data_IF_402538090565
#
_entry.id   IF_402538090565
#
_cell.length_a   1.000
_cell.length_b   1.000
_cell.length_c   1.000
_cell.angle_alpha   90.00
_cell.angle_beta   90.00
_cell.angle_gamma   90.00
#
_symmetry.space_group_name_H-M   'P 1'
#
loop_
_entity.id
_entity.type
_entity.pdbx_description
1 polymer ?
#
# COMPACT_ATOMS: atom_id res chain seq x y z
N UNK A 1 20.84 -2.29 13.12
CA UNK A 1 19.41 -2.52 12.15
C UNK A 1 18.77 -3.38 13.42
N UNK A 2 18.00 -4.28 13.38
CA UNK A 2 17.15 -4.71 14.23
C UNK A 2 16.70 -6.21 14.48
N UNK A 3 16.89 -6.90 15.04
CA UNK A 3 16.35 -8.52 14.98
C UNK A 3 15.93 -8.82 16.30
N UNK A 4 14.46 -9.27 16.44
CA UNK A 4 13.73 -9.88 17.67
C UNK A 4 13.97 -11.20 17.97
N UNK A 5 14.80 -11.94 17.10
CA UNK A 5 14.96 -13.19 17.09
C UNK A 5 16.19 -13.63 18.10
N UNK A 6 15.94 -14.83 18.68
CA UNK A 6 17.13 -14.97 19.86
C UNK A 6 18.41 -15.50 19.17
N UNK A 7 19.20 -15.33 19.96
CA UNK A 7 20.54 -14.82 19.09
C UNK A 7 20.92 -13.86 17.71
N UNK A 8 19.66 -13.20 17.50
CA UNK A 8 20.29 -12.32 16.57
C UNK A 8 21.53 -11.28 16.40
N UNK A 9 22.40 -11.15 15.57
CA UNK A 9 23.02 -10.46 15.37
C UNK A 9 23.28 -8.87 15.23
N UNK A 10 21.72 -8.32 15.47
CA UNK A 10 22.15 -6.53 15.04
C UNK A 10 21.87 -6.10 16.48
N UNK A 11 21.93 -4.62 15.97
CA UNK A 11 22.13 -3.82 17.12
C UNK A 11 20.93 -3.70 18.55
N UNK A 12 20.06 -3.73 17.87
CA UNK A 12 18.46 -3.80 18.89
C UNK A 12 17.95 -5.37 18.57
N UNK A 13 17.33 -5.08 19.46
CA UNK A 13 16.73 -6.51 19.26
C UNK A 13 14.73 -5.92 19.42
N UNK A 14 14.87 -4.92 19.59
CA UNK A 14 13.25 -4.39 18.80
C UNK A 14 13.01 -2.85 18.37
N UNK A 15 11.90 -2.82 17.77
CA UNK A 15 12.07 -1.29 16.27
C UNK A 15 12.25 -0.19 17.79
N UNK A 16 11.59 -0.38 18.75
CA UNK A 16 11.41 1.51 19.57
C UNK A 16 12.40 1.67 19.79
N UNK A 17 13.50 0.42 20.28
CA UNK A 17 15.01 0.50 20.73
C UNK A 17 15.86 1.28 19.82
N UNK A 18 15.75 0.91 18.48
CA UNK A 18 15.82 1.47 17.37
C UNK A 18 15.87 3.67 17.30
N UNK A 19 14.57 3.27 17.17
CA UNK A 19 14.62 4.63 17.23
C UNK A 19 14.48 5.50 18.46
N UNK A 20 14.38 4.78 19.24
CA UNK A 20 15.57 6.02 20.58
C UNK A 20 16.65 6.22 20.50
N UNK A 21 17.37 5.60 19.51
CA UNK A 21 19.26 5.77 19.68
C UNK A 21 19.22 6.33 18.36
N UNK A 22 17.84 6.65 17.50
CA UNK A 22 18.43 7.33 15.92
C UNK A 22 18.45 8.53 16.15
N UNK A 23 19.10 9.28 15.28
CA UNK A 23 18.89 10.54 15.00
C UNK A 23 17.87 10.95 13.56
N UNK A 24 17.71 12.13 13.47
CA UNK A 24 16.72 12.81 12.22
C UNK A 24 17.42 11.75 11.08
N UNK A 25 16.71 11.41 9.87
CA UNK A 25 17.48 11.05 8.72
C UNK A 25 18.16 10.18 8.33
N UNK A 26 18.06 8.96 9.79
CA UNK A 26 18.56 7.39 9.43
C UNK A 26 17.77 6.67 9.40
N UNK A 27 18.61 5.67 8.45
CA UNK A 27 17.43 4.11 8.18
C UNK A 27 17.97 3.17 9.22
N UNK A 28 16.44 2.88 9.29
CA UNK A 28 16.22 1.57 10.35
C UNK A 28 15.80 0.33 9.25
N UNK A 29 16.86 -0.73 9.05
CA UNK A 29 16.61 -1.81 8.13
C UNK A 29 16.22 -2.77 9.26
N UNK A 30 15.30 -3.80 9.36
CA UNK A 30 14.46 -4.56 10.05
C UNK A 30 14.59 -5.73 9.24
N UNK A 31 15.35 -6.82 10.29
CA UNK A 31 15.71 -8.29 10.32
C UNK A 31 13.26 -9.26 9.67
N UNK A 32 13.66 -10.11 9.23
CA UNK A 32 12.76 -10.80 8.69
C UNK A 32 12.40 -11.94 10.30
N UNK A 33 11.42 -11.92 10.65
CA UNK A 33 11.37 -12.89 11.82
C UNK A 33 9.80 -13.48 11.50
N UNK A 34 9.47 -14.26 12.64
CA UNK A 34 8.46 -14.98 12.51
C UNK A 34 7.41 -14.24 13.89
N UNK A 35 8.18 -13.17 14.92
CA UNK A 35 8.21 -12.82 15.81
C UNK A 35 7.49 -11.40 15.21
N UNK A 36 6.03 -10.94 15.53
CA UNK A 36 5.70 -9.11 15.41
C UNK A 36 6.72 -8.61 16.15
N UNK A 37 6.59 -7.43 15.46
CA UNK A 37 8.01 -5.88 16.13
C UNK A 37 6.98 -5.34 17.33
N UNK A 38 5.40 -5.58 17.04
CA UNK A 38 4.46 -4.72 18.10
C UNK A 38 4.29 -3.77 17.37
N UNK A 39 3.73 -3.24 18.18
CA UNK A 39 3.39 -1.24 17.69
C UNK A 39 4.59 -0.68 18.32
N UNK A 40 4.64 0.11 17.02
CA UNK A 40 5.87 1.38 17.27
C UNK A 40 5.47 2.94 17.14
N UNK A 41 5.97 3.95 17.64
CA UNK A 41 5.84 5.49 17.93
C UNK A 41 7.11 5.71 17.03
N UNK A 42 7.26 6.63 15.99
CA UNK A 42 7.66 7.71 15.29
C UNK A 42 7.73 8.83 15.52
N UNK A 43 8.52 9.54 16.23
CA UNK A 43 8.39 11.27 16.55
C UNK A 43 9.94 11.63 16.18
N UNK A 44 10.31 10.75 14.78
CA UNK A 44 11.87 11.28 14.43
C UNK A 44 11.65 11.10 12.58
N UNK A 45 12.05 12.06 11.81
CA UNK A 45 11.95 11.73 10.57
C UNK A 45 13.20 10.34 9.93
N UNK A 46 12.17 9.24 9.61
CA UNK A 46 13.42 7.87 10.16
C UNK A 46 12.64 7.36 8.76
N UNK A 47 14.08 6.20 8.02
CA UNK A 47 13.39 5.75 6.56
C UNK A 47 13.56 4.47 7.46
N UNK A 48 11.90 3.46 7.50
CA UNK A 48 12.03 2.05 7.72
C UNK A 48 12.02 0.97 6.31
N UNK A 49 13.16 0.18 6.52
CA UNK A 49 13.30 -0.81 5.03
C UNK A 49 13.07 -2.19 5.86
N UNK A 50 12.29 -3.36 5.18
CA UNK A 50 12.20 -4.61 5.59
C UNK A 50 12.40 -4.92 4.09
N UNK A 51 12.20 -6.18 4.18
CA UNK A 51 12.83 -7.10 3.07
C UNK A 51 11.59 -7.53 1.75
N UNK A 52 10.51 -6.60 1.85
CA UNK A 52 9.47 -7.03 1.40
C UNK A 52 8.12 -7.78 2.01
N UNK A 53 7.21 -7.89 1.59
CA UNK A 53 5.86 -8.30 2.00
C UNK A 53 5.63 -10.05 1.70
N UNK A 54 6.38 -10.61 0.73
CA UNK A 54 6.97 -11.40 -0.13
C UNK A 54 7.72 -12.23 -0.37
N UNK A 55 9.21 -11.84 0.50
CA UNK A 55 10.30 -12.06 -0.35
C UNK A 55 10.56 -13.79 -0.47
N UNK A 56 11.13 -13.98 -1.55
CA UNK A 56 11.36 -15.48 -1.98
C UNK A 56 12.53 -16.36 -1.21
N UNK A 57 13.80 -15.16 -0.66
CA UNK A 57 14.87 -15.43 -0.07
C UNK A 57 14.75 -15.90 1.35
N UNK A 58 13.60 -15.42 1.65
CA UNK A 58 12.89 -15.60 3.29
C UNK A 58 11.95 -16.75 3.15
N UNK A 59 11.79 -17.35 2.19
CA UNK A 59 10.81 -17.86 2.24
C UNK A 59 9.40 -17.40 2.61
N UNK A 60 9.25 -16.49 1.72
CA UNK A 60 7.67 -15.30 2.10
C UNK A 60 8.05 -14.90 3.29
N UNK A 61 9.24 -14.67 4.56
CA UNK A 61 9.42 -14.48 5.68
C UNK A 61 9.46 -12.38 5.56
N UNK A 62 8.21 -12.18 5.70
CA UNK A 62 8.39 -10.17 6.16
C UNK A 62 9.22 -10.06 7.45
N UNK A 63 8.99 -8.22 7.37
CA UNK A 63 9.27 -7.73 8.64
C UNK A 63 7.55 -7.23 8.94
N UNK A 64 6.91 -7.85 10.20
CA UNK A 64 5.46 -7.67 10.58
C UNK A 64 5.28 -6.69 11.74
N UNK A 65 4.97 -5.58 11.64
CA UNK A 65 4.30 -4.80 12.96
C UNK A 65 2.83 -4.53 12.81
N UNK A 66 2.05 -4.09 14.08
CA UNK A 66 0.91 -3.96 13.92
C UNK A 66 0.39 -2.23 13.73
N UNK A 67 0.82 -1.86 14.43
CA UNK A 67 0.04 0.16 14.52
C UNK A 67 1.54 0.61 14.59
N UNK A 68 1.84 1.58 13.70
CA UNK A 68 2.71 2.44 13.13
C UNK A 68 1.78 4.00 13.53
N UNK A 69 2.44 4.67 15.10
CA UNK A 69 1.83 5.93 15.51
C UNK A 69 2.82 7.06 14.87
N UNK A 70 2.47 7.52 13.75
CA UNK A 70 3.33 8.77 13.59
C UNK A 70 2.73 9.91 14.89
N UNK A 71 3.93 10.69 15.24
CA UNK A 71 3.85 11.61 16.45
C UNK A 71 4.92 13.05 15.34
N UNK A 72 4.86 14.32 16.40
CA UNK A 72 5.31 15.35 16.45
C UNK A 72 7.21 14.64 15.77
N UNK A 73 7.39 15.36 15.14
CA UNK A 73 8.75 14.84 14.59
C UNK A 73 9.10 14.08 13.15
N UNK A 74 7.93 12.63 13.19
CA UNK A 74 7.68 11.98 12.22
C UNK A 74 7.84 12.36 11.04
N UNK A 75 7.57 13.60 10.58
CA UNK A 75 7.49 14.07 9.17
C UNK A 75 9.03 14.03 8.38
N UNK A 76 8.56 13.36 6.90
CA UNK A 76 9.85 12.99 6.28
C UNK A 76 10.22 11.70 6.31
N UNK A 77 9.57 10.52 6.83
CA UNK A 77 9.65 9.19 7.44
C UNK A 77 8.89 8.25 6.01
N UNK A 78 9.84 7.58 5.54
CA UNK A 78 9.33 6.22 4.98
C UNK A 78 9.65 5.22 5.42
N UNK A 79 8.22 4.45 5.12
CA UNK A 79 8.04 2.92 5.25
C UNK A 79 8.19 2.12 4.20
N UNK A 80 9.06 0.93 4.44
CA UNK A 80 8.88 0.16 2.90
C UNK A 80 9.33 -0.84 3.19
N UNK A 81 8.36 -2.07 2.49
CA UNK A 81 8.66 -3.25 2.47
C UNK A 81 8.32 -4.15 3.34
N UNK A 82 7.32 -3.73 4.37
CA UNK A 82 6.59 -4.12 5.66
C UNK A 82 5.32 -4.61 5.42
N UNK A 83 5.37 -5.62 6.38
CA UNK A 83 3.61 -6.39 6.44
C UNK A 83 3.11 -5.39 7.99
N UNK A 84 1.95 -4.98 7.88
CA UNK A 84 1.26 -3.50 8.66
C UNK A 84 0.28 -4.07 8.77
N UNK A 85 -0.72 -3.61 10.71
CA UNK A 85 -1.80 -3.30 10.64
C UNK A 85 -2.26 -2.03 10.01
N UNK A 86 -1.56 -1.35 10.58
CA UNK A 86 -2.02 0.63 10.12
C UNK A 86 -0.75 1.51 10.58
N UNK A 87 -1.09 2.52 9.73
CA UNK A 87 -0.15 3.59 9.45
C UNK A 87 -0.88 4.71 10.10
N UNK A 88 -1.14 5.22 11.50
CA UNK A 88 -1.38 6.63 11.37
C UNK A 88 -1.01 7.66 12.28
N UNK A 89 -1.52 9.19 11.85
CA UNK A 89 -1.21 9.65 12.65
C UNK A 89 -1.55 9.95 13.71
N UNK A 90 -1.16 10.23 15.07
CA UNK A 90 -1.96 10.39 16.59
C UNK A 90 -2.59 11.37 16.72
N UNK A 91 -4.07 11.69 17.56
CA UNK A 91 -4.62 12.40 17.90
C UNK A 91 -3.34 13.64 18.36
N UNK A 92 -3.92 15.03 17.59
CA UNK A 92 -3.02 16.41 17.59
C UNK A 92 -1.83 16.20 16.81
N UNK A 93 -1.47 15.19 16.49
CA UNK A 93 -0.31 15.25 16.02
C UNK A 93 -0.05 15.64 14.37
N UNK A 94 1.07 16.13 14.05
CA UNK A 94 1.48 16.49 12.61
C UNK A 94 2.38 15.29 12.17
N UNK A 95 2.27 14.97 10.25
CA UNK A 95 3.08 14.03 10.04
C UNK A 95 2.73 14.77 8.21
N UNK A 96 3.96 15.64 8.01
CA UNK A 96 4.12 15.92 6.51
C UNK A 96 5.30 15.07 5.58
N UNK A 97 5.26 15.06 4.35
CA UNK A 97 6.08 14.21 3.71
C UNK A 97 6.00 12.73 3.84
N UNK A 98 5.21 12.19 4.06
CA UNK A 98 4.74 10.85 4.69
C UNK A 98 5.15 9.68 3.03
N UNK A 99 6.32 8.88 3.03
CA UNK A 99 5.89 8.04 2.10
C UNK A 99 5.85 6.57 2.48
N UNK A 100 4.81 5.64 2.19
CA UNK A 100 4.60 4.45 2.28
C UNK A 100 4.67 3.76 0.93
N UNK A 101 5.13 2.72 0.93
CA UNK A 101 5.49 1.95 -0.58
C UNK A 101 5.98 0.73 -0.30
N UNK A 102 5.93 -0.18 -1.32
CA UNK A 102 5.79 -1.36 -1.24
C UNK A 102 5.54 -1.96 0.27
N UNK A 103 4.09 -2.05 0.66
CA UNK A 103 4.23 -2.71 1.77
C UNK A 103 2.80 -3.51 1.77
N UNK A 104 2.36 -4.76 2.61
CA UNK A 104 1.37 -5.33 2.76
C UNK A 104 0.57 -4.86 4.02
N UNK A 105 -0.84 -4.59 3.90
CA UNK A 105 -2.01 -4.10 4.63
C UNK A 105 -3.11 -4.97 5.03
N UNK A 106 -3.38 -5.62 5.87
CA UNK A 106 -4.43 -6.81 5.50
C UNK A 106 -5.10 -6.59 7.31
N UNK A 107 -6.31 -5.44 7.02
CA UNK A 107 -6.51 -4.73 8.00
C UNK A 107 -7.73 -4.04 7.73
N UNK A 108 -8.34 -3.24 9.10
CA UNK A 108 -9.87 -2.86 8.74
C UNK A 108 -9.23 -0.95 8.36
N UNK A 109 -8.46 -0.23 9.19
CA UNK A 109 -8.10 1.25 8.92
C UNK A 109 -6.23 1.12 9.07
N UNK A 110 -6.34 1.12 7.11
CA UNK A 110 -4.56 0.61 6.69
C UNK A 110 -3.76 2.12 7.13
N UNK A 111 -4.44 3.29 6.81
CA UNK A 111 -3.61 4.46 6.53
C UNK A 111 -4.71 5.80 6.62
N UNK A 112 -4.19 6.47 8.33
CA UNK A 112 -5.34 7.81 8.64
C UNK A 112 -4.49 8.54 8.77
N UNK A 113 -4.53 9.65 8.47
CA UNK A 113 -4.51 10.84 8.65
C UNK A 113 -4.30 11.60 9.95
N UNK A 114 -4.05 13.15 10.34
CA UNK A 114 -4.01 13.11 11.63
C UNK A 114 -5.29 13.68 11.99
N UNK A 115 -5.58 13.99 13.09
CA UNK A 115 -7.24 14.99 13.17
C UNK A 115 -7.04 15.39 14.66
N UNK A 116 -7.86 16.90 14.66
CA UNK A 116 -7.48 17.91 16.02
C UNK A 116 -9.12 18.12 16.35
N UNK A 117 -9.69 18.58 17.49
CA UNK A 117 -10.94 18.85 17.75
C UNK A 117 -11.22 20.14 17.57
N UNK A 118 -10.56 20.99 16.44
CA UNK A 118 -10.59 22.24 15.92
C UNK A 118 -10.06 22.75 14.89
N UNK A 119 -10.55 23.32 13.77
CA UNK A 119 -9.81 23.57 12.35
C UNK A 119 -8.66 24.36 13.40
N UNK A 120 -7.38 23.92 11.91
CA UNK A 120 -6.08 24.75 12.36
C UNK A 120 -5.62 24.53 13.63
N UNK A 121 -5.78 23.67 14.61
CA UNK A 121 -5.33 23.10 15.91
C UNK A 121 -4.92 21.83 15.64
N UNK A 122 -3.23 21.81 15.45
CA UNK A 122 -2.59 20.66 15.39
C UNK A 122 -2.78 19.17 15.05
N UNK A 123 -2.74 18.89 13.37
CA UNK A 123 -3.82 17.70 13.42
C UNK A 123 -2.96 17.33 12.08
N UNK A 124 -2.46 17.83 11.42
CA UNK A 124 -2.44 18.40 9.79
C UNK A 124 -1.45 16.96 9.38
N UNK A 125 -1.57 16.83 8.15
CA UNK A 125 -0.88 15.43 7.64
C UNK A 125 -1.39 15.62 5.98
N UNK A 126 0.05 16.71 5.94
CA UNK A 126 0.03 16.59 3.97
C UNK A 126 1.20 15.79 3.47
N UNK A 127 1.30 16.27 2.00
CA UNK A 127 1.95 15.56 1.05
C UNK A 127 2.12 14.13 1.64
N UNK A 128 1.14 13.01 1.72
CA UNK A 128 1.69 11.49 1.42
C UNK A 128 1.14 10.84 0.33
N UNK A 129 2.56 10.10 0.12
CA UNK A 129 2.95 9.44 -0.58
C UNK A 129 2.40 8.00 -0.65
N UNK A 130 1.57 7.52 -1.28
CA UNK A 130 0.94 5.85 -0.66
C UNK A 130 1.03 5.46 -2.05
N UNK A 131 2.27 3.99 -2.05
CA UNK A 131 2.56 3.99 -3.66
C UNK A 131 3.03 2.30 -3.50
N UNK A 132 2.75 1.78 -4.56
CA UNK A 132 2.95 0.39 -5.05
C UNK A 132 2.74 -0.57 -3.76
N UNK A 133 1.37 -0.33 -2.73
CA UNK A 133 0.88 -1.21 -1.52
C UNK A 133 0.08 -2.28 -2.04
N UNK A 134 -0.11 -3.54 -1.28
CA UNK A 134 -1.24 -4.27 -1.36
C UNK A 134 -1.68 -3.90 -0.08
N UNK A 135 -3.20 -3.30 -0.19
CA UNK A 135 -4.07 -2.89 0.74
C UNK A 135 -5.44 -4.03 0.64
N UNK A 136 -5.47 -4.96 1.53
CA UNK A 136 -6.80 -5.50 2.30
C UNK A 136 -7.44 -5.29 3.14
N UNK A 137 -8.74 -5.32 2.97
CA UNK A 137 -9.79 -5.45 4.23
C UNK A 137 -9.48 -6.25 4.57
N UNK A 138 -9.72 -5.97 6.30
CA UNK A 138 -9.99 -6.92 7.52
C UNK A 138 -11.42 -7.42 7.04
N UNK A 139 -11.80 -8.53 7.79
CA UNK A 139 -13.33 -8.90 8.00
C UNK A 139 -13.46 -8.63 9.57
N UNK A 140 -14.29 -7.67 9.85
CA UNK A 140 -14.28 -7.82 11.57
C UNK A 140 -15.09 -6.02 12.05
N UNK A 141 -15.19 -4.90 11.60
CA UNK A 141 -15.54 -4.02 11.72
C UNK A 141 -16.87 -2.87 10.69
N UNK A 142 -17.51 -2.78 11.49
CA UNK A 142 -18.77 -1.89 10.69
C UNK A 142 -18.51 -0.99 10.28
N UNK A 143 -18.42 0.15 9.54
CA UNK A 143 -17.89 1.22 9.42
C UNK A 143 -16.65 1.78 9.23
N UNK A 144 -15.92 1.12 9.02
CA UNK A 144 -14.31 1.17 9.16
C UNK A 144 -13.86 1.91 7.75
N UNK A 145 -12.73 2.71 7.53
CA UNK A 145 -12.53 3.69 6.62
C UNK A 145 -11.20 3.11 6.14
N UNK A 146 -10.75 2.17 5.10
CA UNK A 146 -9.48 2.06 5.06
C UNK A 146 -8.46 2.64 4.70
N UNK A 147 -8.56 3.86 3.99
CA UNK A 147 -7.77 5.04 3.77
C UNK A 147 -8.57 6.38 4.36
N UNK A 148 -7.98 7.17 5.40
CA UNK A 148 -8.86 8.03 5.92
C UNK A 148 -8.28 9.88 5.96
N UNK A 149 -8.14 10.71 5.26
CA UNK A 149 -7.42 11.83 5.15
C UNK A 149 -8.17 12.38 6.74
N UNK A 150 -9.36 12.32 7.11
CA UNK A 150 -9.39 12.76 7.72
C UNK A 150 -9.88 14.44 8.19
N UNK A 151 -10.18 14.88 7.42
CA UNK A 151 -10.33 16.60 7.01
C UNK A 151 -11.68 16.97 7.84
N UNK A 152 -12.50 16.53 8.22
CA UNK A 152 -13.83 16.61 9.34
C UNK A 152 -13.35 17.67 10.51
N UNK A 153 -11.77 17.03 10.98
CA UNK A 153 -11.52 18.01 12.25
C UNK A 153 -9.87 18.77 11.51
N UNK A 154 -9.34 18.75 10.17
CA UNK A 154 -7.43 18.87 9.43
C UNK A 154 -8.04 19.50 8.53
N UNK A 155 -7.00 20.22 8.09
CA UNK A 155 -7.05 20.49 6.67
C UNK A 155 -5.79 19.41 5.60
N UNK A 156 -5.56 18.24 6.20
CA UNK A 156 -5.22 17.54 5.64
C UNK A 156 -4.95 17.07 3.73
N UNK A 157 -4.32 17.56 3.31
CA UNK A 157 -3.95 17.64 1.73
C UNK A 157 -2.87 17.22 1.35
N UNK A 158 -2.92 17.21 -0.01
CA UNK A 158 -2.12 17.08 -1.14
C UNK A 158 -1.13 14.86 -0.72
N UNK A 159 -2.27 14.43 -0.85
CA UNK A 159 -2.39 12.50 -0.97
C UNK A 159 -2.33 12.27 -2.23
N UNK A 160 -1.55 11.52 -2.38
CA UNK A 160 -1.44 10.34 -3.48
C UNK A 160 -1.27 9.36 -3.63
N UNK A 161 -1.94 8.56 -3.62
CA UNK A 161 -2.57 7.12 -4.02
C UNK A 161 -2.67 6.34 -5.03
N UNK A 162 -0.85 5.84 -4.91
CA UNK A 162 -0.85 5.61 -6.87
C UNK A 162 -0.22 4.42 -6.70
N UNK A 163 -0.51 3.46 -8.04
CA UNK A 163 -0.04 1.96 -8.14
C UNK A 163 -0.09 0.85 -6.76
N UNK A 164 -1.19 1.36 -6.11
CA UNK A 164 -1.46 -0.05 -4.91
C UNK A 164 -2.61 -0.59 -5.84
N UNK A 165 -2.82 -1.70 -5.23
CA UNK A 165 -3.83 -3.34 -5.24
C UNK A 165 -4.62 -2.15 -4.09
N UNK A 166 -6.10 -1.98 -4.00
CA UNK A 166 -6.80 -2.24 -2.85
C UNK A 166 -8.05 -2.93 -3.03
N UNK A 167 -8.25 -3.12 -2.25
CA UNK A 167 -8.90 -4.48 -1.94
C UNK A 167 -10.17 -4.29 -0.81
N UNK A 168 -11.49 -4.28 -0.90
CA UNK A 168 -12.30 -4.53 0.23
C UNK A 168 -12.47 -6.46 0.33
N UNK A 169 -12.81 -6.92 1.34
CA UNK A 169 -13.12 -8.07 1.34
C UNK A 169 -14.26 -8.92 1.82
N UNK A 170 -15.10 -7.78 3.05
CA UNK A 170 -16.41 -8.86 3.35
C UNK A 170 -17.70 -8.79 2.40
N UNK A 171 -18.45 -9.77 2.45
CA UNK A 171 -19.80 -9.10 2.01
C UNK A 171 -20.78 -8.56 2.96
N UNK A 172 -20.54 -8.68 4.17
CA UNK A 172 -21.85 -7.86 5.02
C UNK A 172 -20.73 -6.46 5.82
N UNK A 173 -19.47 -6.32 5.12
CA UNK A 173 -18.96 -4.98 6.44
C UNK A 173 -19.38 -4.19 5.11
N UNK A 174 -20.09 -2.81 5.91
CA UNK A 174 -20.15 -1.59 5.60
C UNK A 174 -19.21 -0.49 5.62
N UNK A 175 -17.82 -1.11 5.60
CA UNK A 175 -16.48 -0.30 5.32
C UNK A 175 -16.69 0.36 4.13
N UNK A 176 -15.90 1.37 4.14
CA UNK A 176 -15.51 2.73 2.83
C UNK A 176 -13.91 2.14 2.54
N UNK A 177 -13.57 2.34 1.12
CA UNK A 177 -11.99 2.41 0.75
C UNK A 177 -11.58 4.02 1.16
N UNK A 178 -12.76 4.31 0.78
CA UNK A 178 -12.06 6.01 0.94
C UNK A 178 -13.04 6.94 1.82
N UNK A 179 -12.56 7.91 2.75
CA UNK A 179 -13.20 8.30 3.83
C UNK A 179 -12.47 9.97 3.36
N UNK A 180 -12.54 11.02 3.78
CA UNK A 180 -12.35 12.55 4.06
C UNK A 180 -11.80 12.55 3.15
N UNK A 181 -11.56 12.50 1.79
CA UNK A 181 -11.25 13.10 0.24
C UNK A 181 -11.18 14.36 -0.03
N UNK A 182 -10.44 15.00 -0.40
CA UNK A 182 -10.95 16.39 -0.89
C UNK A 182 -9.94 16.83 -2.16
N UNK A 183 -10.16 17.80 -3.12
CA UNK A 183 -10.01 18.39 -4.43
C UNK A 183 -8.32 18.66 -4.62
N UNK A 184 -7.52 18.29 -3.24
CA UNK A 184 -6.22 18.13 -3.75
C UNK A 184 -5.63 16.49 -3.68
N UNK A 185 -6.73 15.61 -3.34
CA UNK A 185 -6.30 14.24 -3.74
C UNK A 185 -6.28 13.60 -5.03
N UNK A 186 -5.29 12.90 -5.31
CA UNK A 186 -4.91 12.17 -6.56
C UNK A 186 -4.99 10.84 -5.96
N UNK A 187 -5.97 10.09 -6.80
CA UNK A 187 -6.04 8.26 -6.82
C UNK A 187 -5.58 8.22 -8.27
N UNK A 188 -4.67 7.31 -8.61
CA UNK A 188 -3.94 6.92 -9.98
C UNK A 188 -3.50 5.49 -10.19
N UNK A 189 -3.43 4.95 -11.19
CA UNK A 189 -2.64 3.99 -11.48
C UNK A 189 -3.18 3.09 -10.86
N UNK A 190 -4.28 2.91 -9.61
CA UNK A 190 -4.79 1.97 -8.74
C UNK A 190 -5.51 0.73 -9.41
N UNK A 191 -5.13 -0.12 -8.91
CA UNK A 191 -6.40 -1.67 -8.89
C UNK A 191 -7.27 -1.46 -7.86
N UNK A 192 -8.56 -1.40 -8.06
CA UNK A 192 -9.58 -1.62 -6.70
C UNK A 192 -10.46 -2.79 -6.85
N UNK A 193 -10.59 -3.69 -5.97
CA UNK A 193 -11.41 -4.63 -6.00
C UNK A 193 -12.57 -4.38 -5.19
N UNK A 194 -13.68 -4.23 -5.49
CA UNK A 194 -14.90 -4.11 -4.40
C UNK A 194 -15.53 -5.21 -4.18
N UNK A 195 -15.52 -5.78 -3.27
CA UNK A 195 -16.36 -6.86 -2.92
C UNK A 195 -17.20 -6.91 -2.01
N UNK A 196 -17.25 -5.83 -0.76
CA UNK A 196 -18.42 -5.23 -0.25
C UNK A 196 -19.91 -4.62 -0.63
N UNK A 197 -21.13 -4.68 -0.28
CA UNK A 197 -22.03 -4.34 -0.33
C UNK A 197 -22.73 -3.10 0.04
N UNK A 198 -21.27 -2.03 0.59
CA UNK A 198 -21.94 -0.96 0.56
C UNK A 198 -21.17 -0.04 -0.02
N UNK A 199 -21.33 1.28 -0.05
CA UNK A 199 -20.22 2.44 -1.09
C UNK A 199 -18.59 2.15 -0.65
N UNK A 200 -17.79 2.57 -2.40
CA UNK A 200 -16.53 2.45 -2.10
C UNK A 200 -16.27 3.67 -1.77
N UNK A 201 -16.80 4.74 -1.31
CA UNK A 201 -16.24 6.24 -0.73
C UNK A 201 -17.39 6.17 0.14
N UNK A 202 -17.24 6.85 1.21
CA UNK A 202 -17.51 7.98 2.36
C UNK A 202 -18.39 9.07 1.94
N UNK A 203 -19.76 9.19 2.84
CA UNK A 203 -20.16 10.27 2.34
C UNK A 203 -19.61 11.76 2.89
N UNK A 204 -18.75 11.47 3.24
CA UNK A 204 -17.33 12.97 3.47
C UNK A 204 -16.35 13.16 2.47
N UNK A 205 -16.31 12.01 1.27
CA UNK A 205 -15.40 12.31 0.30
C UNK A 205 -16.25 13.67 -0.39
N UNK A 206 -15.20 14.70 -0.82
CA UNK A 206 -15.65 15.93 -1.12
C UNK A 206 -15.01 16.36 -2.49
N UNK A 207 -13.82 15.76 -2.84
CA UNK A 207 -13.54 15.69 -4.18
C UNK A 207 -12.13 14.83 -4.51
N UNK A 208 -11.35 14.98 -5.19
CA UNK A 208 -10.56 14.14 -5.54
C UNK A 208 -10.39 14.20 -7.51
N UNK A 209 -9.08 13.67 -7.66
CA UNK A 209 -9.08 13.60 -9.37
C UNK A 209 -8.55 12.01 -9.14
N UNK A 210 -9.75 10.53 -9.34
CA UNK A 210 -9.24 9.36 -9.82
C UNK A 210 -9.13 9.27 -11.65
N UNK A 211 -7.89 8.76 -11.72
CA UNK A 211 -7.55 8.64 -13.03
C UNK A 211 -6.62 7.44 -13.27
N UNK A 212 -7.06 6.71 -14.32
CA UNK A 212 -6.08 5.43 -15.05
C UNK A 212 -6.12 4.33 -13.59
N UNK A 213 -7.47 4.20 -12.90
CA UNK A 213 -7.28 3.12 -12.02
C UNK A 213 -8.32 1.87 -12.91
N UNK A 214 -8.64 1.07 -12.20
CA UNK A 214 -8.99 -0.53 -12.81
C UNK A 214 -10.28 -0.46 -11.53
N UNK A 215 -11.61 -0.11 -11.76
CA UNK A 215 -12.65 -0.38 -10.68
C UNK A 215 -13.13 -1.74 -11.11
N UNK A 216 -13.04 -3.18 -10.68
CA UNK A 216 -13.27 -4.21 -10.27
C UNK A 216 -14.44 -4.68 -9.41
N UNK A 217 -15.80 -4.67 -9.50
CA UNK A 217 -16.89 -4.63 -8.89
C UNK A 217 -17.57 -6.42 -8.90
N UNK A 218 -17.02 -6.85 -8.08
CA UNK A 218 -17.65 -8.59 -7.95
C UNK A 218 -19.33 -8.99 -7.19
N UNK A 219 -19.48 -7.88 -6.78
CA UNK A 219 -21.18 -7.96 -5.63
C UNK A 219 -22.02 -7.08 -6.58
N UNK A 220 -22.98 -7.95 -7.07
CA UNK A 220 -24.05 -7.96 -7.42
C UNK A 220 -25.48 -6.71 -7.17
N UNK A 221 -25.15 -6.24 -5.89
CA UNK A 221 -25.86 -5.29 -5.18
C UNK A 221 -25.29 -3.97 -5.44
N UNK A 222 -24.07 -3.91 -6.17
CA UNK A 222 -23.10 -2.46 -6.00
C UNK A 222 -23.32 -1.97 -7.73
N UNK A 223 -24.62 -1.33 -8.05
CA UNK A 223 -24.76 -0.51 -9.29
C UNK A 223 -24.28 0.56 -9.58
N UNK A 224 -23.65 1.31 -8.64
CA UNK A 224 -22.99 2.51 -8.80
C UNK A 224 -22.07 2.81 -7.69
N UNK A 225 -21.01 2.93 -8.52
CA UNK A 225 -19.65 3.16 -7.51
C UNK A 225 -19.73 4.73 -7.29
N UNK A 226 -20.17 5.19 -7.61
CA UNK A 226 -19.94 6.77 -7.45
C UNK A 226 -20.76 7.75 -6.68
N UNK A 227 -21.21 6.52 -5.64
CA UNK A 227 -22.62 6.65 -4.14
C UNK A 227 -21.48 7.50 -3.65
N UNK A 228 -21.88 8.80 -2.96
CA UNK A 228 -21.16 9.71 -2.20
C UNK A 228 -19.47 10.19 -2.70
N UNK A 229 -19.16 9.62 -3.51
CA UNK A 229 -18.25 10.85 -4.65
C UNK A 229 -18.50 12.06 -4.47
N UNK A 230 -18.86 13.11 -3.80
CA UNK A 230 -19.10 14.03 -4.30
C UNK A 230 -17.76 15.00 -5.05
N UNK A 231 -18.02 16.09 -5.96
CA UNK A 231 -17.08 16.53 -6.25
C UNK A 231 -15.58 16.23 -6.62
N UNK A 232 -16.19 14.29 -7.29
CA UNK A 232 -14.86 13.93 -7.74
C UNK A 232 -14.77 13.92 -8.93
N UNK A 233 -13.50 13.68 -9.89
CA UNK A 233 -13.30 13.94 -11.08
C UNK A 233 -12.87 12.56 -11.50
N UNK A 234 -13.36 11.69 -12.56
CA UNK A 234 -13.13 10.36 -13.07
C UNK A 234 -12.78 11.00 -14.47
N UNK A 235 -11.08 10.16 -14.54
CA UNK A 235 -10.62 10.75 -16.01
C UNK A 235 -10.06 8.90 -16.04
N UNK A 236 -10.42 8.41 -17.87
CA UNK A 236 -9.15 7.58 -17.85
C UNK A 236 -9.48 6.15 -16.87
N UNK A 237 -10.54 5.62 -16.38
CA UNK A 237 -10.45 5.11 -15.83
C UNK A 237 -11.10 3.38 -16.82
N UNK A 238 -11.15 2.39 -15.82
CA UNK A 238 -11.44 0.96 -16.30
C UNK A 238 -12.69 0.93 -15.43
N UNK A 239 -13.69 0.14 -15.61
CA UNK A 239 -14.80 -0.59 -14.40
C UNK A 239 -15.29 -1.19 -15.16
N UNK A 240 -15.08 -2.42 -14.39
CA UNK A 240 -16.05 -3.87 -14.84
C UNK A 240 -16.39 -4.38 -13.60
N UNK A 241 -17.75 -5.01 -13.68
CA UNK A 241 -18.73 -6.09 -12.52
C UNK A 241 -18.65 -7.09 -13.33
N UNK A 242 -18.33 -8.14 -12.77
CA UNK A 242 -18.27 -9.78 -12.74
C UNK A 242 -19.46 -10.20 -13.12
N UNK A 243 -20.56 -9.88 -12.82
CA UNK A 243 -22.17 -10.79 -13.27
C UNK A 243 -23.37 -9.12 -12.97
N UNK A 244 -22.80 -7.98 -14.35
CA UNK A 244 -24.11 -7.36 -13.74
C UNK A 244 -23.10 -5.47 -14.74
N UNK A 245 -23.99 -4.84 -14.37
CA UNK A 245 -23.06 -3.26 -15.43
C UNK A 245 -23.45 -2.21 -13.87
N UNK A 246 -22.46 -1.27 -14.38
CA UNK A 246 -22.47 -0.02 -13.17
C UNK A 246 -22.98 1.24 -14.24
N UNK A 247 -23.27 1.69 -13.47
CA UNK A 247 -23.71 3.03 -14.11
C UNK A 247 -22.42 4.00 -14.55
N UNK A 248 -22.24 4.01 -16.15
CA UNK A 248 -20.51 4.89 -16.07
C UNK A 248 -20.19 6.07 -15.42
N UNK A 249 -19.30 5.85 -15.34
CA UNK A 249 -18.47 6.87 -14.67
C UNK A 249 -18.72 8.78 -15.13
N UNK A 250 -19.01 9.75 -14.05
CA UNK A 250 -18.95 10.96 -14.74
C UNK A 250 -17.57 11.70 -14.92
N UNK A 251 -17.31 12.07 -16.06
CA UNK A 251 -16.32 13.06 -16.61
C UNK A 251 -15.61 12.20 -18.02
N UNK A 252 -14.45 11.88 -18.07
CA UNK A 252 -13.70 11.84 -19.44
C UNK A 252 -12.91 10.50 -19.62
N UNK A 253 -13.09 10.02 -21.28
CA UNK A 253 -12.14 8.94 -21.58
C UNK A 253 -12.25 7.63 -20.40
N UNK A 254 -13.54 7.91 -19.72
CA UNK A 254 -13.46 6.16 -18.96
C UNK A 254 -14.15 5.48 -19.80
N UNK A 255 -13.35 4.57 -19.81
CA UNK A 255 -13.89 2.39 -20.47
C UNK A 255 -14.78 1.73 -19.23
N UNK A 256 -15.85 1.97 -19.64
CA UNK A 256 -17.31 1.90 -18.77
C UNK A 256 -17.88 0.10 -18.95
N UNK A 257 -17.43 -0.46 -17.60
CA UNK A 257 -18.32 -2.16 -18.16
C UNK A 257 -17.36 -3.06 -18.72
N UNK A 258 -16.29 -2.83 -19.00
CA UNK A 258 -15.35 -3.46 -20.23
C UNK A 258 -14.38 -4.00 -19.23
N UNK A 259 -14.19 -5.65 -19.28
CA UNK A 259 -13.49 -6.77 -18.21
C UNK A 259 -11.76 -6.19 -18.90
N UNK A 260 -11.08 -5.83 -17.51
CA UNK A 260 -10.11 -5.58 -18.24
C UNK A 260 -8.85 -6.58 -18.77
N UNK A 261 -9.43 -8.01 -18.98
CA UNK A 261 -8.54 -9.21 -19.37
C UNK A 261 -7.21 -9.47 -19.26
N UNK A 262 -6.94 -9.46 -17.75
CA UNK A 262 -5.45 -9.46 -17.23
C UNK A 262 -5.13 -11.02 -18.09
N UNK A 263 -3.56 -10.73 -17.79
CA UNK A 263 -2.99 -11.84 -18.06
C UNK A 263 -3.34 -13.41 -17.71
N UNK A 264 -3.43 -13.05 -15.93
CA UNK A 264 -3.48 -14.91 -15.77
C UNK A 264 -4.17 -14.50 -14.41
N UNK A 265 -5.47 -14.68 -13.98
CA UNK A 265 -6.19 -14.74 -12.65
C UNK A 265 -6.83 -16.10 -12.21
N UNK A 266 -5.94 -16.51 -10.82
CA UNK A 266 -6.54 -17.57 -10.70
C UNK A 266 -8.34 -17.64 -10.62
N UNK A 267 -9.04 -18.62 -11.24
CA UNK A 267 -10.73 -19.21 -11.13
C UNK A 267 -11.55 -17.44 -11.29
N UNK A 268 -10.47 -16.78 -12.33
CA UNK A 268 -11.55 -15.13 -12.71
C UNK A 268 -11.70 -14.77 -11.30
N UNK A 269 -11.24 -14.90 -10.42
CA UNK A 269 -11.53 -13.98 -9.01
C UNK A 269 -10.15 -13.22 -8.86
N UNK A 270 -10.47 -11.65 -8.77
CA UNK A 270 -10.26 -10.72 -8.85
C UNK A 270 -9.33 -10.40 -8.11
N UNK A 271 -9.48 -11.07 -6.62
CA UNK A 271 -8.54 -10.49 -5.49
C UNK A 271 -7.16 -10.97 -5.28
N UNK A 272 -6.52 -10.18 -4.69
CA UNK A 272 -5.19 -10.10 -4.45
C UNK A 272 -4.30 -11.99 -4.21
N UNK A 273 -3.49 -12.25 -4.59
CA UNK A 273 -2.85 -13.71 -4.85
C UNK A 273 -1.71 -13.11 -5.54
N UNK A 274 -0.33 -14.20 -4.40
CA UNK A 274 0.74 -14.03 -5.46
C UNK A 274 1.05 -14.38 -6.36
N UNK A 275 0.07 -15.40 -7.09
CA UNK A 275 -0.10 -16.46 -8.02
C UNK A 275 -0.68 -15.68 -9.10
N UNK A 276 -1.21 -14.66 -8.90
CA UNK A 276 -1.81 -13.60 -10.26
C UNK A 276 -1.18 -13.10 -10.72
N UNK A 277 -1.22 -13.11 -12.20
CA UNK A 277 -0.56 -11.65 -12.76
C UNK A 277 -1.59 -10.80 -13.73
N UNK A 278 -1.55 -9.49 -12.66
CA UNK A 278 -2.59 -8.35 -13.00
C UNK A 278 -2.10 -7.30 -13.94
N UNK A 279 -1.20 -7.74 -15.17
CA UNK A 279 -0.95 -7.11 -16.46
C UNK A 279 -2.00 -7.37 -17.18
N UNK A 280 -2.20 -6.31 -17.72
CA UNK A 280 -3.70 -6.42 -19.13
C UNK A 280 -3.16 -7.22 -20.59
N UNK A 281 -3.66 -8.16 -20.87
CA UNK A 281 -3.23 -8.87 -22.31
C UNK A 281 -3.49 -7.66 -23.37
N UNK A 282 -2.90 -7.57 -24.66
CA UNK A 282 -2.44 -6.96 -25.67
C UNK A 282 -3.87 -6.33 -26.11
N UNK A 283 -5.09 -6.72 -25.71
CA UNK A 283 -6.64 -6.67 -26.48
C UNK A 283 -6.97 -6.02 -25.48
N UNK A 284 -6.93 -5.89 -24.06
CA UNK A 284 -6.99 -5.28 -22.63
C UNK A 284 -7.73 -4.10 -23.45
N UNK A 285 -9.39 -3.84 -22.98
CA UNK A 285 -9.59 -2.11 -23.36
C UNK A 285 -9.26 -0.91 -22.46
N UNK A 286 -8.31 -1.80 -21.66
CA UNK A 286 -7.64 -1.10 -20.60
C UNK A 286 -6.27 -0.60 -20.98
N UNK A 287 -5.31 -1.71 -22.14
CA UNK A 287 -4.60 -1.76 -22.46
C UNK A 287 -4.02 0.09 -23.34
N UNK A 288 -2.52 1.07 -22.86
CA UNK A 288 -2.32 2.32 -23.28
C UNK A 288 -3.66 2.86 -23.30
N UNK A 289 -4.49 3.16 -22.64
CA UNK A 289 -5.36 3.94 -22.23
C UNK A 289 -5.27 5.20 -21.33
N UNK A 290 -4.33 4.74 -20.41
CA UNK A 290 -4.15 6.07 -19.45
C UNK A 290 -3.63 7.50 -19.76
N UNK A 291 -3.80 8.73 -19.22
CA UNK A 291 -3.74 9.76 -19.53
C UNK A 291 -1.99 9.75 -19.74
N UNK A 292 -1.37 8.83 -19.32
CA UNK A 292 0.21 9.35 -19.48
C UNK A 292 0.67 8.23 -21.04
N UNK A 293 -0.21 7.71 -21.71
CA UNK A 293 0.11 6.89 -22.74
C UNK A 293 0.30 5.29 -22.11
N UNK A 294 0.50 5.12 -20.77
CA UNK A 294 0.35 3.47 -20.56
C UNK A 294 -1.24 2.89 -20.21
N UNK A 295 -0.90 1.80 -20.02
CA UNK A 295 -1.97 0.98 -19.26
C UNK A 295 -2.90 1.65 -18.55
N UNK A 296 -4.27 0.92 -17.53
CA UNK A 296 -4.48 1.35 -16.52
C UNK A 296 -4.10 0.74 -15.59
N UNK A 297 -4.19 1.02 -14.05
CA UNK A 297 -4.07 0.17 -12.70
C UNK A 297 -2.26 0.01 -12.67
N UNK A 298 -2.22 -1.20 -11.64
CA UNK A 298 -0.82 -1.04 -11.23
C UNK A 298 0.37 -1.00 -11.60
N UNK A 299 0.12 -1.27 -13.29
CA UNK A 299 1.72 -1.41 -13.97
C UNK A 299 1.76 -0.17 -14.84
N UNK A 300 0.61 0.97 -14.48
CA UNK A 300 0.60 2.18 -15.03
C UNK A 300 1.60 3.29 -14.65
N UNK A 301 1.74 4.61 -15.40
CA UNK A 301 2.69 5.56 -14.26
C UNK A 301 3.89 5.59 -13.90
N UNK A 302 4.81 4.09 -15.10
CA UNK A 302 5.77 4.21 -15.08
C UNK A 302 6.41 3.46 -13.12
N UNK A 303 6.25 3.72 -12.44
CA UNK A 303 6.17 2.68 -11.53
C UNK A 303 6.67 1.12 -11.36
N UNK A 304 7.60 0.73 -11.06
CA UNK A 304 7.54 -0.29 -11.30
C UNK A 304 7.49 -1.55 -10.20
N UNK A 305 6.20 -1.40 -9.89
CA UNK A 305 5.22 -2.29 -9.39
C UNK A 305 5.94 -4.15 -9.51
N UNK A 306 6.29 -4.57 -8.10
CA UNK A 306 6.38 -6.04 -7.60
C UNK A 306 5.72 -6.71 -6.73
N UNK A 307 5.32 -7.70 -6.81
CA UNK A 307 4.48 -8.66 -6.23
C UNK A 307 4.65 -8.99 -4.65
N UNK A 308 6.26 -8.58 -4.80
CA UNK A 308 6.80 -9.46 -3.36
C UNK A 308 7.42 -8.08 -2.60
N UNK A 309 6.83 -6.98 -2.96
CA UNK A 309 6.55 -5.62 -2.41
C UNK A 309 8.04 -5.14 -2.06
N UNK A 310 9.36 -5.68 -3.30
CA UNK A 310 10.80 -5.15 -2.47
C UNK A 310 10.47 -3.94 -2.83
N UNK A 311 11.71 -3.09 -1.87
CA UNK A 311 11.84 -1.71 -1.94
C UNK A 311 12.94 -1.90 -3.28
N UNK A 312 12.93 -0.64 -3.70
CA UNK A 312 13.00 -0.46 -4.88
C UNK A 312 14.72 0.51 -4.55
N UNK A 313 14.78 1.27 -3.65
CA UNK A 313 16.13 2.19 -3.21
C UNK A 313 16.87 1.32 -2.29
N UNK A 314 16.62 -0.24 -2.07
CA UNK A 314 17.46 -0.76 -1.33
C UNK A 314 18.26 -2.63 -2.02
N UNK A 315 19.37 -2.12 -1.83
CA UNK A 315 20.07 -3.88 -2.19
C UNK A 315 19.76 -5.19 -2.08
N UNK A 316 19.26 -5.78 -2.64
CA UNK A 316 18.50 -7.13 -1.86
C UNK A 316 19.29 -7.96 -2.65
N UNK A 317 19.92 -9.40 -2.11
CA UNK A 317 20.00 -10.87 -2.80
C UNK A 317 18.71 -11.57 -3.72
N UNK A 318 19.97 -11.70 -4.39
CA UNK A 318 19.09 -12.48 -5.73
C UNK A 318 19.24 -14.11 -6.05
N UNK A 319 20.56 -13.97 -5.51
CA UNK A 319 21.05 -15.73 -5.31
C UNK A 319 22.02 -15.75 -4.61
N UNK A 320 22.13 -17.43 -3.78
CA UNK A 320 23.21 -17.39 -3.07
C UNK A 320 23.46 -18.97 -3.07
N UNK A 321 24.50 -19.25 -3.76
CA UNK A 321 24.63 -20.56 -3.90
C UNK A 321 26.09 -20.61 -3.10
N UNK A 322 26.03 -22.08 -1.94
CA UNK A 322 27.17 -22.51 -1.43
C UNK A 322 27.92 -23.42 -3.03
N UNK A 323 28.86 -22.85 -3.35
CA UNK A 323 29.75 -23.94 -4.64
C UNK A 323 30.40 -24.94 -3.59
N UNK A 324 30.91 -25.18 -2.37
CA UNK A 324 32.01 -25.70 -1.22
C UNK A 324 31.00 -26.89 -1.13
N UNK A 325 31.26 -28.08 -0.66
CA UNK A 325 30.37 -29.12 0.17
C UNK A 325 30.00 -28.50 1.66
N UNK A 326 29.04 -28.70 1.64
CA UNK A 326 28.46 -28.00 3.33
C UNK A 326 29.16 -28.56 4.32
N UNK A 327 30.30 -29.69 3.95
CA UNK A 327 31.15 -29.58 5.46
C UNK A 327 32.38 -29.14 5.00
N UNK A 328 32.63 -27.91 5.06
CA UNK A 328 33.64 -27.68 5.38
C UNK A 328 35.39 -27.92 6.33
N UNK A 329 36.24 -28.46 6.78
CA UNK A 329 36.91 -28.39 7.75
C UNK A 329 37.44 -27.15 8.65
N UNK A 330 38.41 -27.45 9.69
CA UNK A 330 38.83 -26.11 9.96
C UNK A 330 39.57 -25.72 9.08
N UNK A 331 39.81 -24.26 8.95
CA UNK A 331 40.59 -23.36 8.35
C UNK A 331 40.32 -23.86 6.46
N UNK A 332 39.25 -24.70 6.24
CA UNK A 332 39.02 -24.79 4.75
C UNK A 332 38.29 -23.32 4.58
N UNK A 333 38.32 -23.10 2.75
CA UNK A 333 37.46 -22.56 2.62
C UNK A 333 36.02 -22.98 2.12
N UNK A 334 35.23 -21.73 2.49
CA UNK A 334 33.88 -21.23 1.45
C UNK A 334 33.92 -21.30 0.45
N UNK A 335 33.69 -21.50 -0.71
CA UNK A 335 33.04 -20.69 -2.11
C UNK A 335 31.14 -20.53 -1.72
N UNK A 336 31.26 -19.50 -2.15
CA UNK A 336 30.02 -18.77 -2.54
C UNK A 336 29.70 -18.09 -3.84
N UNK A 337 28.94 -17.98 -4.31
CA UNK A 337 28.29 -17.37 -5.46
C UNK A 337 27.43 -16.36 -4.82
N UNK A 338 27.21 -15.25 -5.22
CA UNK A 338 26.28 -14.48 -4.59
C UNK A 338 25.53 -12.89 -5.97
N UNK A 339 24.44 -12.76 -6.41
CA UNK A 339 23.89 -11.45 -7.28
C UNK A 339 22.71 -11.06 -6.34
N UNK A 340 23.28 -9.93 -6.32
CA UNK A 340 22.26 -9.03 -5.69
C UNK A 340 22.13 -7.99 -6.96
N UNK A 341 21.02 -6.76 -6.83
CA UNK A 341 20.51 -5.76 -7.06
C UNK A 341 21.56 -4.74 -6.63
N UNK A 342 21.79 -3.40 -7.56
CA UNK A 342 21.94 -2.38 -6.52
C UNK A 342 20.63 -1.61 -6.41
N UNK A 343 21.02 -0.85 -5.42
CA UNK A 343 19.80 0.01 -4.82
C UNK A 343 19.12 1.46 -6.37
N UNK A 344 18.17 1.53 -6.53
CA UNK A 344 17.94 2.34 -7.88
C UNK A 344 17.81 2.37 -8.58
N UNK A 345 17.31 0.96 -9.51
CA UNK A 345 17.38 0.37 -11.10
C UNK A 345 16.14 0.37 -11.19
#
# INVERSE_FOLDING_TARGET
>A
TVDNRSGGGANYTSVSGAINAASNGDTIYIHPSSINYGDITVNKSLVFIGPGHHPEYTGGMGVSLNQISLSNGSSGSKFTGLILTQIRCNLFAQSHDIVISNNFFNTLQAISGGYGSNAGAFGDSDNWLIEGNVIIEGTGCGGCKVINLRTSASTNSNWIISNNFIQTKSVENNSNLFADLNSSTIVENNIIVHQNTHSIFESSVSGGEFRNNIFWVTRNEITDIMVDAIGVIFSNNLTYHSNGSLIPLTGNNNVDNSNPDFIAIASDNPVWEYVNNYQLNSNSPGENVGTDGTDVGIYGGGFPFRTEGYPQDFPRLQAFDLLSNTIVPPGGSIEINLKATKAGL
#
